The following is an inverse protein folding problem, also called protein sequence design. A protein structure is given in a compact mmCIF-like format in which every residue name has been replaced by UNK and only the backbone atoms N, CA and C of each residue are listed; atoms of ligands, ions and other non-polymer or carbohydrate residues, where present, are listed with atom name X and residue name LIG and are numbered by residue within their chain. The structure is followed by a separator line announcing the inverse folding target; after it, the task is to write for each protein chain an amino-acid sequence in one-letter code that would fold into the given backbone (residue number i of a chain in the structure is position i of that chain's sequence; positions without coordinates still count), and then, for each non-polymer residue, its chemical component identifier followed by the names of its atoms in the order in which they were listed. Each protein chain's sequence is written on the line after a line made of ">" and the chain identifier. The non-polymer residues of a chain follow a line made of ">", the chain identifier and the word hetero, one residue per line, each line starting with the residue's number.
data_IF_064768923870
#
_entry.id   IF_064768923870
#
_cell.length_a   1.000
_cell.length_b   1.000
_cell.length_c   1.000
_cell.angle_alpha   90.00
_cell.angle_beta   90.00
_cell.angle_gamma   90.00
#
_symmetry.space_group_name_H-M   'P 1'
#
loop_
_entity.id
_entity.type
_entity.pdbx_description
1 polymer ?
#
# COMPACT_ATOMS: atom_id res chain seq x y z
N UNK A 1 -4.91 -9.58 -21.02
CA UNK A 1 -5.14 -10.34 -20.19
C UNK A 1 -4.32 -9.41 -18.82
N UNK A 2 -5.31 -9.04 -18.25
CA UNK A 2 -5.22 -8.07 -16.82
C UNK A 2 -5.57 -9.09 -15.65
N UNK A 3 -5.77 -8.38 -14.44
CA UNK A 3 -5.95 -9.64 -13.08
C UNK A 3 -6.51 -7.90 -12.72
N UNK A 4 -7.97 -7.93 -12.23
CA UNK A 4 -8.52 -7.01 -11.74
C UNK A 4 -8.79 -7.63 -9.95
N UNK A 5 -7.94 -7.20 -9.17
CA UNK A 5 -8.26 -7.50 -7.90
C UNK A 5 -9.40 -6.63 -7.03
N UNK A 6 -10.20 -6.64 -7.45
CA UNK A 6 -11.63 -6.50 -6.82
C UNK A 6 -11.83 -7.82 -5.95
N UNK A 7 -11.40 -7.87 -4.57
CA UNK A 7 -11.15 -8.81 -3.54
C UNK A 7 -12.60 -9.48 -3.21
N UNK A 8 -12.98 -10.97 -3.15
CA UNK A 8 -13.52 -11.32 -2.31
C UNK A 8 -12.40 -12.45 -1.86
N UNK A 9 -12.41 -13.01 -0.74
CA UNK A 9 -11.09 -13.77 -0.17
C UNK A 9 -10.59 -14.91 -0.53
N UNK A 10 -10.81 -15.53 -1.65
CA UNK A 10 -10.68 -17.25 -1.44
C UNK A 10 -9.49 -18.14 -2.41
N UNK A 11 -9.15 -17.15 -2.98
CA UNK A 11 -8.53 -17.69 -4.74
C UNK A 11 -7.31 -16.98 -4.50
N UNK A 12 -6.21 -16.12 -3.67
CA UNK A 12 -5.56 -15.26 -3.76
C UNK A 12 -4.27 -15.51 -4.27
N UNK A 13 -3.52 -16.36 -4.02
CA UNK A 13 -1.96 -17.21 -3.97
C UNK A 13 -1.72 -17.52 -5.14
N UNK A 14 -2.73 -18.58 -6.18
CA UNK A 14 -1.76 -18.86 -7.22
C UNK A 14 -2.27 -17.84 -8.54
N UNK A 15 -3.06 -17.10 -8.51
CA UNK A 15 -3.35 -16.77 -10.12
C UNK A 15 -2.80 -15.24 -10.28
N UNK A 16 -2.32 -14.69 -8.55
CA UNK A 16 -1.68 -13.32 -8.72
C UNK A 16 -0.74 -13.09 -9.90
N UNK A 17 0.46 -14.20 -9.66
CA UNK A 17 1.74 -14.13 -10.61
C UNK A 17 1.64 -14.06 -12.26
N UNK A 18 0.52 -14.32 -12.57
CA UNK A 18 0.27 -14.91 -13.94
C UNK A 18 0.39 -13.31 -14.90
N UNK A 19 0.03 -12.47 -14.42
CA UNK A 19 -0.46 -11.63 -15.34
C UNK A 19 0.63 -10.31 -15.09
N UNK A 20 1.04 -9.68 -16.42
CA UNK A 20 2.15 -8.18 -16.53
C UNK A 20 1.91 -6.99 -15.50
N UNK A 21 0.59 -6.71 -15.46
CA UNK A 21 0.03 -6.00 -15.28
C UNK A 21 -0.63 -5.87 -13.85
N UNK A 22 -0.63 -5.23 -12.86
CA UNK A 22 -2.27 -5.44 -12.19
C UNK A 22 -2.74 -3.69 -11.97
N UNK A 23 -3.99 -4.09 -11.60
CA UNK A 23 -4.43 -2.97 -11.58
C UNK A 23 -5.13 -2.46 -9.97
N UNK A 24 -4.92 -1.62 -9.26
CA UNK A 24 -5.19 -1.38 -7.92
C UNK A 24 -6.65 -0.25 -8.13
N UNK A 25 -7.74 -0.76 -7.69
CA UNK A 25 -9.18 0.02 -7.47
C UNK A 25 -9.97 0.00 -6.40
N UNK A 26 -10.14 1.08 -5.37
CA UNK A 26 -10.79 1.51 -4.55
C UNK A 26 -11.93 0.68 -4.34
N UNK A 27 -12.54 0.33 -3.03
CA UNK A 27 -13.94 -0.06 -3.69
C UNK A 27 -15.45 0.41 -2.49
N UNK A 28 -15.62 0.75 -1.31
CA UNK A 28 -16.13 1.24 -0.61
C UNK A 28 -15.68 2.23 0.38
N UNK A 29 -14.14 1.95 0.32
CA UNK A 29 -13.24 2.66 1.30
C UNK A 29 -11.88 1.99 0.18
N UNK A 30 -10.40 2.81 0.92
CA UNK A 30 -9.34 1.36 0.96
C UNK A 30 -8.95 -0.48 0.83
N UNK A 31 -8.88 -0.76 0.13
CA UNK A 31 -8.83 -2.12 0.20
C UNK A 31 -7.81 -2.65 0.71
N UNK A 32 -8.01 -3.99 1.46
CA UNK A 32 -6.96 -4.70 2.08
C UNK A 32 -6.46 -5.54 1.25
N UNK A 33 -5.89 -5.26 -0.35
CA UNK A 33 -6.07 -6.15 -1.54
C UNK A 33 -4.88 -5.03 -1.74
N UNK A 34 -4.48 -4.30 -1.40
CA UNK A 34 -3.44 -2.78 -1.33
C UNK A 34 -1.78 -3.43 -1.66
N UNK A 35 -1.74 -4.07 -0.46
CA UNK A 35 -0.38 -4.77 0.19
C UNK A 35 0.06 -5.80 -0.86
N UNK A 36 -1.11 -6.76 -0.71
CA UNK A 36 -0.99 -8.00 -1.71
C UNK A 36 -0.63 -7.47 -3.39
N UNK A 37 -1.00 -6.95 -3.54
CA UNK A 37 -1.13 -6.23 -5.05
C UNK A 37 0.54 -5.65 -5.85
N UNK A 38 0.99 -5.34 -4.99
CA UNK A 38 2.91 -5.08 -4.73
C UNK A 38 3.58 -5.79 -4.46
N UNK A 39 3.36 -6.92 -3.80
CA UNK A 39 3.83 -8.16 -2.95
C UNK A 39 4.29 -9.05 -4.76
N UNK A 40 4.01 -8.66 -6.18
CA UNK A 40 4.80 -9.49 -6.62
C UNK A 40 5.24 -8.48 -7.97
N UNK A 41 6.32 -8.54 -8.55
CA UNK A 41 7.00 -8.03 -9.36
C UNK A 41 6.69 -7.49 -10.81
N UNK A 42 5.34 -7.68 -10.99
CA UNK A 42 4.36 -6.93 -11.50
C UNK A 42 4.28 -5.58 -11.46
N UNK A 43 4.35 -4.80 -12.42
CA UNK A 43 4.20 -3.18 -12.24
C UNK A 43 2.52 -3.01 -12.26
N UNK A 44 2.22 -2.36 -10.87
CA UNK A 44 0.92 -2.02 -10.28
C UNK A 44 0.75 -0.88 -10.81
N UNK A 45 -0.54 -0.80 -11.41
CA UNK A 45 -1.61 0.24 -12.27
C UNK A 45 -2.19 0.97 -11.13
N UNK A 46 -1.97 1.99 -10.31
CA UNK A 46 -2.55 2.13 -9.19
C UNK A 46 -3.26 3.10 -9.29
N UNK A 47 -5.02 3.17 -9.64
CA UNK A 47 -5.83 4.45 -9.93
C UNK A 47 -5.62 5.34 -8.71
N UNK A 48 -5.75 6.36 -8.82
CA UNK A 48 -5.64 7.73 -8.20
C UNK A 48 -6.87 7.77 -6.83
N UNK A 49 -6.40 6.86 -5.57
CA UNK A 49 -7.06 7.12 -4.40
C UNK A 49 -7.30 8.00 -3.91
N UNK A 50 -8.46 8.25 -3.16
CA UNK A 50 -9.05 8.67 -1.73
C UNK A 50 -8.56 8.62 -0.61
N UNK A 51 -8.46 7.08 -0.61
CA UNK A 51 -8.13 6.44 0.87
C UNK A 51 -6.73 6.32 1.04
N UNK A 52 -5.82 6.65 1.71
CA UNK A 52 -4.56 6.67 2.49
C UNK A 52 -4.84 5.35 3.25
N UNK A 53 -3.97 4.23 2.91
CA UNK A 53 -3.31 2.98 3.81
C UNK A 53 -2.23 4.05 4.54
N UNK A 54 -1.30 3.99 5.90
CA UNK A 54 -0.36 4.53 6.19
C UNK A 54 0.95 3.94 5.34
N UNK A 55 1.42 3.05 4.69
CA UNK A 55 2.33 2.83 3.97
C UNK A 55 2.31 3.20 2.64
N UNK A 56 1.27 3.73 2.01
CA UNK A 56 1.41 4.31 0.64
C UNK A 56 1.87 5.79 0.12
N UNK A 57 1.64 5.95 1.77
CA UNK A 57 2.29 7.50 1.64
C UNK A 57 3.74 7.53 1.60
N UNK A 58 4.50 6.56 2.02
CA UNK A 58 5.84 6.32 1.40
C UNK A 58 6.58 6.07 -0.06
N UNK A 59 5.03 5.41 -0.92
CA UNK A 59 5.67 5.04 -2.31
C UNK A 59 5.62 6.05 -3.20
N UNK A 60 6.30 5.87 -3.92
CA UNK A 60 6.98 7.90 -5.33
C UNK A 60 6.07 6.92 -6.57
N UNK A 61 5.06 7.54 -6.93
CA UNK A 61 5.03 7.35 -8.49
C UNK A 61 5.92 7.22 -9.51
N UNK A 62 5.76 6.45 -10.24
CA UNK A 62 6.77 5.98 -11.60
C UNK A 62 8.06 4.94 -10.51
N UNK A 63 7.91 5.08 -9.37
CA UNK A 63 9.20 4.38 -8.75
C UNK A 63 8.80 2.78 -8.43
N UNK A 64 7.37 3.22 -7.33
CA UNK A 64 6.95 2.23 -6.92
C UNK A 64 5.75 1.43 -7.67
N UNK A 65 5.39 2.29 -8.49
CA UNK A 65 4.45 2.24 -9.12
C UNK A 65 3.53 2.60 -10.14
N UNK A 66 2.38 2.60 -11.47
CA UNK A 66 2.11 3.87 -12.19
C UNK A 66 0.59 4.12 -11.81
N UNK A 67 1.15 5.94 -11.52
CA UNK A 67 -0.80 6.33 -11.42
C UNK A 67 -1.31 6.25 -12.65
N UNK A 68 -2.30 6.31 -12.04
CA UNK A 68 -3.56 6.18 -13.11
C UNK A 68 -4.51 7.26 -12.95
N UNK A 69 -5.18 7.87 -13.88
CA UNK A 69 -6.46 9.12 -13.79
C UNK A 69 -7.19 8.17 -13.24
N UNK A 70 -8.29 9.13 -12.25
CA UNK A 70 -9.54 8.42 -11.60
C UNK A 70 -10.60 8.91 -12.47
N UNK A 71 -10.59 10.59 -13.13
CA UNK A 71 -11.17 11.43 -14.61
C UNK A 71 -11.58 10.49 -15.32
N UNK A 72 -10.35 9.68 -16.26
CA UNK A 72 -10.49 8.88 -16.98
C UNK A 72 -9.88 7.55 -16.89
N UNK A 73 -10.33 6.76 -16.30
CA UNK A 73 -9.55 5.30 -15.88
C UNK A 73 -9.42 4.47 -17.43
N UNK A 74 -10.33 4.95 -18.27
CA UNK A 74 -10.42 3.47 -19.32
C UNK A 74 -8.73 4.32 -19.84
N UNK A 75 -8.96 5.42 -20.22
CA UNK A 75 -8.06 6.05 -21.16
C UNK A 75 -6.78 5.91 -20.50
N UNK A 76 -6.72 6.33 -19.17
CA UNK A 76 -5.08 6.13 -18.78
C UNK A 76 -4.55 4.39 -18.88
N UNK A 77 -5.46 3.75 -18.40
CA UNK A 77 -5.21 2.43 -18.38
C UNK A 77 -4.70 2.03 -19.46
N UNK A 78 -5.90 1.99 -20.88
CA UNK A 78 -4.86 1.72 -22.08
C UNK A 78 -3.03 2.56 -22.63
N UNK A 79 -3.24 3.79 -22.17
CA UNK A 79 -2.08 4.39 -22.49
C UNK A 79 -1.00 3.64 -21.61
N UNK A 80 -1.08 3.67 -20.45
CA UNK A 80 0.13 2.78 -19.05
C UNK A 80 0.48 1.28 -19.69
N UNK A 81 -0.97 0.87 -20.07
CA UNK A 81 -0.33 -0.48 -20.88
C UNK A 81 0.32 -0.48 -22.11
N UNK A 82 0.06 0.57 -22.71
CA UNK A 82 1.33 1.01 -24.50
C UNK A 82 2.38 1.32 -24.08
N UNK A 83 2.25 2.48 -23.06
CA UNK A 83 3.48 2.40 -22.86
C UNK A 83 4.69 1.45 -21.88
N UNK A 84 3.74 0.86 -21.00
CA UNK A 84 4.61 -0.39 -20.27
C UNK A 84 5.10 -1.47 -21.36
N UNK A 85 4.41 -1.53 -22.25
CA UNK A 85 4.82 -2.82 -22.86
C UNK A 85 6.33 -2.01 -24.28
N UNK A 86 6.05 -0.73 -24.61
CA UNK A 86 7.13 -0.25 -25.61
C UNK A 86 8.29 -0.30 -24.29
N UNK A 87 8.25 0.34 -23.45
CA UNK A 87 9.52 0.09 -21.86
C UNK A 87 9.29 -0.44 -20.86
N UNK A 88 9.82 -1.89 -21.47
CA UNK A 88 9.13 -3.29 -20.70
C UNK A 88 10.34 -3.52 -19.54
N UNK A 89 11.50 -2.93 -19.92
CA UNK A 89 13.12 -3.12 -18.33
C UNK A 89 11.97 -1.92 -17.80
N UNK A 90 11.93 -0.98 -18.11
CA UNK A 90 11.23 0.16 -17.22
C UNK A 90 9.97 -0.19 -15.98
N UNK A 91 9.49 -1.07 -16.85
CA UNK A 91 7.64 -1.37 -16.21
C UNK A 91 7.88 -2.40 -15.10
N UNK A 92 9.05 -3.33 -15.65
CA UNK A 92 9.78 -4.70 -14.65
C UNK A 92 10.36 -3.61 -13.81
N UNK A 93 11.38 -2.58 -13.59
CA UNK A 93 12.10 -2.22 -12.51
C UNK A 93 10.43 -1.35 -11.72
N UNK A 94 9.73 -0.59 -12.07
CA UNK A 94 8.59 -0.27 -11.10
C UNK A 94 7.64 -1.51 -10.01
N UNK A 95 7.45 -2.84 -11.10
CA UNK A 95 7.25 -3.69 -10.06
C UNK A 95 8.10 -4.51 -9.54
N UNK A 96 9.26 -4.35 -9.47
CA UNK A 96 10.73 -4.89 -8.57
C UNK A 96 10.41 -3.75 -7.55
N UNK A 97 10.48 -2.87 -7.71
CA UNK A 97 10.76 -1.60 -6.83
C UNK A 97 9.69 -1.37 -5.67
N UNK A 98 8.06 -1.45 -6.28
CA UNK A 98 7.32 -1.62 -5.63
C UNK A 98 7.01 -3.02 -4.62
N UNK A 99 7.36 -4.39 -5.20
CA UNK A 99 7.39 -5.57 -4.56
C UNK A 99 8.59 -5.47 -3.25
N UNK A 100 9.96 -4.99 -3.54
CA UNK A 100 11.04 -4.57 -2.72
C UNK A 100 10.60 -3.94 -2.08
N UNK A 101 9.58 -2.71 -1.81
CA UNK A 101 8.98 -1.88 -0.78
C UNK A 101 8.03 -3.01 0.12
N UNK A 102 7.52 -3.57 -0.11
CA UNK A 102 6.41 -4.45 0.25
C UNK A 102 7.11 -5.31 1.36
N UNK A 103 7.90 -5.42 0.69
CA UNK A 103 9.25 -7.04 0.90
C UNK A 103 9.97 -6.22 2.34
N UNK A 104 10.48 -4.99 1.90
CA UNK A 104 11.68 -4.62 2.92
C UNK A 104 10.86 -3.14 4.10
N UNK A 105 10.20 -2.50 3.84
CA UNK A 105 9.70 -1.19 4.71
C UNK A 105 7.86 -1.75 4.98
N UNK A 106 7.32 -3.24 4.49
CA UNK A 106 6.11 -3.42 5.28
C UNK A 106 6.17 -4.53 5.95
N UNK A 107 7.54 -5.17 6.66
CA UNK A 107 7.56 -6.18 7.50
C UNK A 107 7.04 -6.22 8.37
N UNK A 108 6.74 -7.30 9.05
CA UNK A 108 5.96 -7.24 10.35
C UNK A 108 6.78 -6.64 11.59
N UNK A 109 7.74 -6.51 11.70
CA UNK A 109 8.41 -5.86 12.86
C UNK A 109 8.42 -4.38 12.25
N UNK A 110 8.54 -3.93 11.31
CA UNK A 110 7.83 -2.88 10.79
C UNK A 110 6.91 -2.19 11.69
N UNK A 111 5.64 -2.90 10.42
CA UNK A 111 4.60 -2.29 10.89
C UNK A 111 4.13 -2.51 12.97
N UNK A 112 4.85 -3.34 13.44
CA UNK A 112 4.72 -3.26 14.83
C UNK A 112 5.50 -1.94 15.36
N UNK A 113 6.81 -1.96 15.00
CA UNK A 113 7.20 -0.85 15.33
C UNK A 113 6.44 1.04 15.08
N UNK A 114 5.77 0.54 13.60
CA UNK A 114 4.84 1.95 13.40
C UNK A 114 3.50 2.04 14.40
N UNK A 115 3.00 0.80 14.87
CA UNK A 115 1.84 0.96 15.99
C UNK A 115 2.36 1.72 17.02
N UNK A 116 3.29 0.94 17.76
CA UNK A 116 4.02 1.04 18.86
C UNK A 116 4.16 2.40 19.00
N UNK A 117 4.98 3.42 18.06
CA UNK A 117 5.39 4.96 17.97
C UNK A 117 4.04 5.30 17.80
N UNK A 118 2.99 5.21 17.14
CA UNK A 118 1.66 6.18 17.09
C UNK A 118 1.49 6.08 18.05
N UNK A 119 1.12 5.20 18.60
CA UNK A 119 0.53 4.96 19.88
C UNK A 119 0.96 5.88 21.15
N UNK A 120 1.94 5.26 21.05
CA UNK A 120 3.00 6.18 22.27
C UNK A 120 3.09 7.82 22.24
N UNK A 121 3.24 8.33 20.70
CA UNK A 121 3.18 10.06 20.49
C UNK A 121 1.77 10.31 21.01
N UNK A 122 0.77 9.39 20.52
CA UNK A 122 -1.25 9.85 20.80
C UNK A 122 -1.09 9.62 21.95
N UNK A 123 -0.37 8.77 22.99
CA UNK A 123 -0.36 9.00 24.24
C UNK A 123 0.20 10.08 25.45
N UNK A 124 0.78 10.78 24.44
CA UNK A 124 1.69 12.09 25.14
C UNK A 124 0.64 13.18 24.77
N UNK A 125 0.06 13.05 24.13
CA UNK A 125 -1.25 14.61 23.28
C UNK A 125 -2.41 14.54 24.72
N UNK A 126 -2.68 13.13 25.41
CA UNK A 126 -3.85 13.52 26.68
C UNK A 126 -3.60 14.52 27.45
N UNK A 127 -4.65 14.90 27.77
CA UNK A 127 -4.49 15.52 28.88
C UNK A 127 -5.14 15.11 29.97
N UNK A 128 -5.79 14.19 30.45
CA UNK A 128 -6.32 13.67 30.84
C UNK A 128 -5.37 12.29 31.96
N UNK A 129 -5.87 11.87 32.69
CA UNK A 129 -5.30 10.39 33.12
C UNK A 129 -6.68 9.40 32.99
N UNK A 130 -6.01 8.49 31.90
CA UNK A 130 -6.70 7.10 31.87
C UNK A 130 -7.29 6.51 32.83
N UNK A 131 -8.74 6.28 33.39
CA UNK A 131 -8.93 5.47 34.31
C UNK A 131 -10.09 4.49 33.67
N UNK A 132 -9.49 3.10 34.07
CA UNK A 132 -10.28 1.69 33.42
C UNK A 132 -12.35 2.19 34.14
N UNK A 133 -12.51 2.14 33.17
CA UNK A 133 -13.99 1.81 33.25
C UNK A 133 -14.80 0.52 34.02
N UNK A 134 -15.41 0.51 35.17
CA UNK A 134 -16.28 -0.20 35.59
C UNK A 134 -16.78 -1.53 34.47
N UNK A 135 -16.93 -1.13 33.47
CA UNK A 135 -17.81 -1.93 32.61
C UNK A 135 -16.99 -2.93 31.18
N UNK A 136 -15.59 -2.53 31.20
CA UNK A 136 -13.93 -2.80 30.84
C UNK A 136 -14.32 -4.49 31.07
N UNK A 137 -13.89 -5.04 29.78
CA UNK A 137 -14.03 -6.36 29.81
C UNK A 137 -12.00 -6.30 29.42
N UNK A 138 -11.38 -6.97 30.76
CA UNK A 138 -9.41 -6.92 29.68
C UNK A 138 -10.01 -8.60 28.82
N UNK A 139 -9.06 -8.17 28.01
CA UNK A 139 -8.77 -8.63 26.16
C UNK A 139 -7.37 -9.30 27.02
N UNK A 140 -6.91 -10.57 26.71
CA UNK A 140 -5.54 -11.02 26.59
C UNK A 140 -5.05 -11.50 25.41
N UNK A 141 -4.04 -11.91 25.13
CA UNK A 141 -4.10 -12.39 23.53
C UNK A 141 -4.47 -13.53 23.49
N UNK A 142 -4.18 -14.72 24.31
CA UNK A 142 -4.98 -16.06 24.61
C UNK A 142 -6.49 -16.08 24.31
N UNK A 143 -6.85 -15.05 24.70
CA UNK A 143 -8.35 -15.25 25.02
C UNK A 143 -8.99 -14.72 23.70
N UNK A 144 -8.50 -14.23 22.69
CA UNK A 144 -9.09 -13.35 21.35
C UNK A 144 -8.85 -14.45 20.52
N UNK A 145 -8.63 -15.94 20.72
CA UNK A 145 -8.17 -16.66 19.17
C UNK A 145 -9.92 -17.74 20.24
N UNK A 146 -9.61 -17.62 21.60
CA UNK A 146 -10.89 -18.64 21.88
C UNK A 146 -12.27 -18.79 21.50
N UNK A 147 -12.84 -17.80 20.78
CA UNK A 147 -14.05 -17.57 20.72
C UNK A 147 -14.64 -18.14 19.47
N UNK A 148 -13.29 -18.09 18.63
CA UNK A 148 -13.58 -18.32 17.17
C UNK A 148 -13.21 -19.88 17.00
N UNK A 149 -13.76 -20.67 15.99
CA UNK A 149 -13.47 -22.17 15.13
C UNK A 149 -12.70 -21.61 14.08
N UNK A 150 -12.46 -23.00 13.61
CA UNK A 150 -11.68 -23.72 12.52
C UNK A 150 -10.43 -22.93 12.11
N UNK A 151 -10.94 -22.47 10.70
CA UNK A 151 -9.49 -21.24 10.36
C UNK A 151 -9.31 -20.55 10.38
N UNK A 152 -9.69 -19.73 11.01
CA UNK A 152 -9.75 -18.41 11.75
C UNK A 152 -9.20 -18.54 13.23
N UNK A 153 -9.46 -19.20 13.69
CA UNK A 153 -8.89 -19.65 15.12
C UNK A 153 -7.57 -19.75 14.90
N UNK A 154 -7.35 -20.97 13.85
CA UNK A 154 -6.08 -21.26 13.90
C UNK A 154 -4.90 -19.92 12.82
N UNK A 155 -5.32 -19.37 12.34
CA UNK A 155 -4.74 -17.75 11.87
C UNK A 155 -4.51 -17.09 13.28
N UNK A 156 -5.56 -16.65 13.72
CA UNK A 156 -5.16 -15.89 15.15
C UNK A 156 -4.04 -16.43 15.90
N UNK A 157 -4.49 -17.96 16.46
CA UNK A 157 -3.01 -18.25 16.74
C UNK A 157 -1.92 -18.62 16.31
N UNK A 158 -1.23 -18.23 15.07
CA UNK A 158 -0.51 -18.63 14.67
C UNK A 158 0.07 -16.83 14.39
N UNK A 159 -1.06 -15.86 14.43
CA UNK A 159 -0.55 -14.43 15.14
C UNK A 159 0.12 -13.84 15.95
N UNK A 160 0.19 -15.24 17.04
CA UNK A 160 0.21 -14.74 18.36
C UNK A 160 2.07 -14.71 18.49
N UNK A 161 2.21 -13.75 18.82
CA UNK A 161 3.54 -13.54 19.40
C UNK A 161 3.85 -14.01 20.98
N UNK A 162 4.44 -15.25 20.56
CA UNK A 162 4.77 -16.41 21.72
C UNK A 162 5.91 -15.79 22.83
N UNK A 163 6.60 -14.63 22.58
CA UNK A 163 7.58 -14.05 23.43
C UNK A 163 8.25 -12.50 23.17
N UNK A 164 7.84 -11.84 24.36
CA UNK A 164 8.39 -10.01 23.88
C UNK A 164 9.48 -10.21 23.19
N UNK A 165 9.75 -9.30 22.23
CA UNK A 165 11.09 -8.71 21.84
C UNK A 165 12.33 -8.77 22.57
N UNK A 166 13.67 -9.61 22.52
CA UNK A 166 14.83 -9.75 23.47
C UNK A 166 15.71 -8.13 23.30
N UNK A 167 15.40 -7.36 21.72
CA UNK A 167 16.01 -6.24 21.21
C UNK A 167 15.00 -5.00 22.06
N UNK A 168 15.64 -3.74 22.48
CA UNK A 168 15.54 -2.29 22.36
C UNK A 168 14.31 -2.03 21.29
N UNK A 169 13.19 -1.52 21.40
CA UNK A 169 11.92 -1.03 20.40
C UNK A 169 12.87 -0.26 19.73
N UNK A 170 12.65 0.03 18.19
CA UNK A 170 13.36 0.93 17.46
C UNK A 170 12.93 2.02 17.58
N UNK A 171 14.30 2.95 17.27
CA UNK A 171 14.31 4.16 17.71
C UNK A 171 13.64 5.61 16.59
N UNK A 172 12.45 5.69 16.60
CA UNK A 172 11.57 6.52 15.69
C UNK A 172 12.56 7.48 15.03
N UNK A 173 12.54 7.62 13.90
CA UNK A 173 13.75 8.76 13.37
C UNK A 173 13.01 9.89 13.29
N UNK A 174 13.83 10.94 13.53
CA UNK A 174 13.31 12.77 13.64
C UNK A 174 12.68 12.99 12.83
N UNK A 175 10.78 13.05 13.03
CA UNK A 175 10.01 13.72 11.91
C UNK A 175 11.06 14.66 11.06
N UNK A 176 10.19 14.03 9.75
CA UNK A 176 11.15 15.06 8.47
C UNK A 176 10.97 16.71 8.83
N UNK A 177 12.00 17.27 8.31
CA UNK A 177 11.98 19.21 8.42
C UNK A 177 11.03 19.38 7.61
N UNK A 178 10.59 20.17 7.46
CA UNK A 178 9.68 21.24 6.44
C UNK A 178 9.63 21.31 5.10
N UNK A 179 11.24 21.60 4.86
CA UNK A 179 11.60 21.52 3.46
C UNK A 179 11.73 20.29 2.84
N UNK A 180 12.39 19.33 3.94
CA UNK A 180 12.28 17.68 3.53
C UNK A 180 10.95 17.32 3.10
N UNK A 181 9.80 17.40 3.78
CA UNK A 181 8.51 16.93 3.59
C UNK A 181 8.49 17.39 2.27
N UNK A 182 8.31 18.71 2.21
CA UNK A 182 7.85 19.59 1.16
C UNK A 182 8.27 19.02 -0.05
N UNK A 183 9.65 19.06 -0.34
CA UNK A 183 10.17 18.35 -1.50
C UNK A 183 9.59 16.70 -1.88
N UNK A 184 9.87 15.95 -0.70
CA UNK A 184 9.34 14.56 -1.06
C UNK A 184 7.61 14.48 -1.47
N UNK A 185 6.84 15.79 -1.23
CA UNK A 185 5.53 15.52 -1.44
C UNK A 185 5.35 16.48 -3.20
N UNK A 186 6.39 16.97 -3.47
CA UNK A 186 6.55 18.09 -4.38
C UNK A 186 7.09 16.83 -5.76
N UNK A 187 7.84 16.06 -5.21
CA UNK A 187 8.59 14.54 -5.88
C UNK A 187 7.31 14.11 -6.43
N UNK A 188 6.45 13.47 -5.68
CA UNK A 188 5.32 12.55 -6.10
C UNK A 188 4.58 13.29 -6.82
N UNK A 189 4.23 14.77 -6.61
CA UNK A 189 3.17 15.58 -7.36
C UNK A 189 4.10 15.69 -8.72
N UNK A 190 4.64 15.80 -8.86
CA UNK A 190 5.79 16.17 -10.11
C UNK A 190 5.99 14.57 -11.49
N UNK A 191 5.77 13.83 -10.47
CA UNK A 191 6.12 12.14 -10.87
C UNK A 191 4.60 11.90 -11.69
N UNK A 192 3.66 12.40 -10.95
CA UNK A 192 2.43 12.24 -11.14
C UNK A 192 1.92 13.45 -12.46
N UNK A 193 2.23 14.13 -12.29
CA UNK A 193 2.03 15.56 -13.57
C UNK A 193 2.40 14.56 -14.90
N UNK A 194 4.08 14.84 -14.65
CA UNK A 194 5.06 14.27 -16.21
C UNK A 194 3.84 13.14 -16.41
N UNK A 195 3.44 11.81 -15.69
CA UNK A 195 2.53 11.10 -16.55
C UNK A 195 1.35 11.48 -17.16
N UNK A 196 1.05 12.52 -16.86
CA UNK A 196 -0.06 13.06 -17.21
C UNK A 196 -0.49 13.88 -18.45
N UNK A 197 1.28 14.34 -18.55
CA UNK A 197 1.62 15.22 -19.81
C UNK A 197 2.05 14.03 -20.67
N UNK A 198 2.60 12.69 -20.43
CA UNK A 198 2.87 12.01 -21.67
C UNK A 198 1.59 11.12 -22.30
N UNK A 199 0.72 11.01 -21.43
CA UNK A 199 -1.02 10.53 -21.73
C UNK A 199 -1.02 11.71 -22.42
N UNK A 200 -1.12 13.09 -22.10
CA UNK A 200 -1.94 14.21 -23.16
C UNK A 200 -1.22 14.35 -24.34
N UNK A 201 0.03 14.11 -24.26
CA UNK A 201 0.34 13.85 -25.83
C UNK A 201 0.79 12.69 -26.51
N UNK A 202 0.22 11.89 -26.44
CA UNK A 202 -0.35 10.62 -26.91
C UNK A 202 -1.52 10.86 -27.46
N UNK A 203 -2.56 11.38 -26.80
CA UNK A 203 -3.39 11.24 -27.10
C UNK A 203 -3.60 12.18 -28.17
N UNK A 204 -3.09 13.58 -28.14
CA UNK A 204 -3.31 14.75 -29.27
C UNK A 204 -2.58 14.14 -30.43
N UNK A 205 -1.71 13.18 -30.39
CA UNK A 205 -0.77 13.15 -31.51
C UNK A 205 -1.28 12.04 -32.02
N UNK A 206 -2.60 11.04 -31.49
CA UNK A 206 -3.29 10.11 -32.35
C UNK A 206 -4.21 10.55 -33.27
N UNK A 207 -5.02 11.47 -32.49
CA UNK A 207 -6.05 13.01 -33.11
C UNK A 207 -5.71 13.22 -33.80
N UNK A 208 -4.38 13.59 -34.20
CA UNK A 208 -3.51 14.40 -35.68
C UNK A 208 -3.37 13.36 -36.86
N UNK A 209 -3.61 12.00 -36.38
CA UNK A 209 -3.09 10.35 -37.69
C UNK A 209 -4.18 10.19 -37.83
N UNK A 210 -5.79 10.42 -37.18
CA UNK A 210 -6.99 10.12 -38.20
C UNK A 210 -7.16 11.44 -39.12
#
# INVERSE_FOLDING_TARGET
>A
NFLVLITNYYNLKIVIILYRYKIYVEGWAWSVSEKYIFACDSPTLYIESHFYDFFIRGMIPQQHYWPISDNDKCKSLKFAVQWGNNHTHKAEAIGKAGSEFIHEDMKMERVFDYIYHLLNEYAKLQRFDPIVPQSATEICSESLACPLDGLWRKFMEEGLEKSPSYSDPCILPPPYDPQQLKTFVEQKVNATKQVRSWESEYWSSLNKKQ
#
